data_IF_289510130687
#
_entry.id   IF_289510130687
#
_cell.length_a   1.000
_cell.length_b   1.000
_cell.length_c   1.000
_cell.angle_alpha   90.00
_cell.angle_beta   90.00
_cell.angle_gamma   90.00
#
_symmetry.space_group_name_H-M   'P 1'
#
loop_
_entity.id
_entity.type
_entity.pdbx_description
1 polymer ?
#
# COMPACT_ATOMS: atom_id res chain seq x y z
N UNK A 1 -0.63 -4.29 -3.23
CA UNK A 1 -0.96 -5.73 -2.82
C UNK A 1 -0.93 -7.03 -3.78
N UNK A 2 0.29 -8.05 -3.28
CA UNK A 2 -0.18 -8.90 -4.24
C UNK A 2 -0.09 -8.42 -5.31
N UNK A 3 -0.20 -8.65 -6.91
CA UNK A 3 0.18 -8.55 -8.31
C UNK A 3 -0.85 -7.51 -8.58
N UNK A 4 -1.03 -5.95 -7.87
CA UNK A 4 -2.44 -4.96 -8.10
C UNK A 4 -1.16 -4.26 -9.24
N UNK A 5 -0.01 -3.92 -9.17
CA UNK A 5 0.49 -3.16 -10.21
C UNK A 5 0.27 -3.85 -11.55
N UNK A 6 0.52 -5.51 -11.56
CA UNK A 6 0.71 -6.15 -12.65
C UNK A 6 -0.84 -6.00 -13.33
N UNK A 7 -1.94 -6.18 -12.56
CA UNK A 7 -2.93 -5.76 -12.75
C UNK A 7 -3.66 -4.50 -13.35
N UNK A 8 -2.63 -3.17 -12.85
CA UNK A 8 -3.43 -2.00 -12.77
C UNK A 8 -2.89 -2.01 -14.85
N UNK A 9 -1.48 -2.28 -14.65
CA UNK A 9 -0.68 -2.22 -16.61
C UNK A 9 -1.85 -2.82 -16.92
N UNK A 10 -1.94 -4.12 -17.00
CA UNK A 10 -2.28 -5.27 -18.06
C UNK A 10 -3.60 -5.52 -17.56
N UNK A 11 -4.97 -4.80 -17.50
CA UNK A 11 -6.17 -5.21 -16.48
C UNK A 11 -7.00 -6.20 -17.35
N UNK A 12 -6.47 -6.84 -19.02
CA UNK A 12 -7.22 -7.73 -19.45
C UNK A 12 -6.75 -9.12 -19.62
N UNK A 13 -5.34 -8.71 -18.64
CA UNK A 13 -4.58 -10.24 -18.21
C UNK A 13 -5.43 -10.93 -17.22
N UNK A 14 -5.84 -11.92 -16.72
CA UNK A 14 -6.13 -13.19 -15.71
C UNK A 14 -5.27 -13.20 -14.95
N UNK A 15 -5.75 -12.98 -13.90
CA UNK A 15 -5.30 -12.84 -12.58
C UNK A 15 -4.04 -14.05 -12.30
N UNK A 16 -4.28 -15.10 -12.97
CA UNK A 16 -3.74 -16.36 -12.69
C UNK A 16 -2.42 -16.12 -13.50
N UNK A 17 -2.84 -15.43 -14.44
CA UNK A 17 -1.23 -15.17 -15.35
C UNK A 17 -0.55 -14.13 -14.54
N UNK A 18 -0.73 -13.14 -13.71
CA UNK A 18 -0.10 -12.36 -13.36
C UNK A 18 1.33 -12.25 -12.55
N UNK A 19 1.40 -14.10 -12.41
CA UNK A 19 2.55 -14.43 -12.03
C UNK A 19 3.30 -14.70 -12.94
N UNK A 20 3.00 -14.69 -13.96
CA UNK A 20 3.64 -15.19 -15.71
C UNK A 20 4.00 -13.76 -15.61
N UNK A 21 3.66 -13.08 -15.79
CA UNK A 21 3.49 -11.52 -16.63
C UNK A 21 5.03 -10.92 -16.02
N UNK A 22 4.78 -11.07 -14.53
CA UNK A 22 6.09 -10.46 -13.32
C UNK A 22 7.36 -11.09 -13.81
N UNK A 23 7.17 -12.71 -14.03
CA UNK A 23 8.71 -13.50 -14.12
C UNK A 23 9.26 -12.67 -16.00
N UNK A 24 8.13 -12.32 -16.36
CA UNK A 24 8.63 -11.99 -17.95
C UNK A 24 8.74 -10.61 -18.13
N UNK A 25 8.86 -9.82 -17.24
CA UNK A 25 9.30 -8.35 -16.46
C UNK A 25 9.74 -7.84 -15.92
N UNK A 26 10.82 -8.61 -15.03
CA UNK A 26 11.31 -8.53 -13.51
C UNK A 26 11.64 -7.44 -13.67
N UNK A 27 12.52 -6.59 -13.89
CA UNK A 27 12.78 -5.31 -14.08
C UNK A 27 11.90 -4.45 -13.68
N UNK A 28 10.98 -4.62 -14.44
CA UNK A 28 9.64 -3.47 -14.00
C UNK A 28 8.94 -4.00 -12.83
N UNK A 29 8.82 -5.10 -12.21
CA UNK A 29 8.20 -5.33 -11.23
C UNK A 29 9.03 -5.50 -9.52
N UNK A 30 10.67 -6.23 -9.83
CA UNK A 30 10.84 -6.36 -8.85
C UNK A 30 10.98 -5.61 -7.68
N UNK A 31 11.74 -4.06 -8.24
CA UNK A 31 11.85 -2.95 -7.67
C UNK A 31 10.66 -2.57 -6.86
N UNK A 32 9.66 -2.70 -7.48
CA UNK A 32 7.93 -2.26 -6.56
C UNK A 32 8.20 -3.10 -5.23
N UNK A 33 7.47 -2.22 -4.74
CA UNK A 33 6.81 -2.60 -2.66
C UNK A 33 5.37 -3.13 -3.34
N UNK A 34 5.33 -4.44 -2.71
CA UNK A 34 4.54 -5.51 -2.88
C UNK A 34 3.96 -6.63 -1.63
N UNK A 35 2.80 -6.63 -0.96
CA UNK A 35 2.40 -7.39 0.22
C UNK A 35 2.54 -8.75 -0.19
N UNK A 36 3.23 -9.48 0.00
CA UNK A 36 3.09 -11.11 -0.46
C UNK A 36 2.22 -11.97 0.57
N UNK A 37 1.36 -11.46 1.55
CA UNK A 37 0.69 -11.99 2.71
C UNK A 37 -0.17 -11.33 3.13
N UNK A 38 -1.94 -11.22 2.76
CA UNK A 38 -2.90 -10.43 3.05
C UNK A 38 -3.18 -10.53 4.64
N UNK A 39 -2.95 -11.93 5.10
CA UNK A 39 -2.81 -12.30 6.90
C UNK A 39 -2.07 -11.49 7.65
N UNK A 40 -0.74 -11.38 6.66
CA UNK A 40 0.04 -10.86 7.78
C UNK A 40 0.10 -9.21 7.80
N UNK A 41 -0.85 -8.74 6.41
CA UNK A 41 -1.34 -6.99 6.17
C UNK A 41 -2.18 -6.90 7.23
N UNK A 42 -3.11 -7.89 7.67
CA UNK A 42 -4.68 -7.55 7.80
C UNK A 42 -4.30 -7.84 9.29
N UNK A 43 -3.02 -8.29 10.00
CA UNK A 43 -2.90 -8.31 11.38
C UNK A 43 -2.35 -7.08 11.92
N UNK A 44 -0.92 -7.08 10.87
CA UNK A 44 -0.48 -5.56 10.87
C UNK A 44 -1.46 -4.42 11.06
N UNK A 45 -2.62 -4.62 10.63
CA UNK A 45 -3.63 -3.39 10.56
C UNK A 45 -4.20 -3.26 11.51
N UNK A 46 -4.35 -4.38 12.27
CA UNK A 46 -4.92 -4.70 13.49
C UNK A 46 -3.96 -4.37 14.96
N UNK A 47 -3.19 -4.65 15.01
CA UNK A 47 -2.50 -4.63 15.92
C UNK A 47 -0.89 -3.54 16.12
N UNK A 48 -0.53 -3.34 14.84
CA UNK A 48 0.20 -2.15 14.46
C UNK A 48 -0.13 -0.72 15.30
N UNK A 49 0.14 -0.12 16.41
CA UNK A 49 -0.30 0.93 16.81
C UNK A 49 0.03 2.70 16.00
N UNK A 50 1.02 2.21 15.28
CA UNK A 50 1.37 3.28 14.00
C UNK A 50 0.64 3.37 13.23
N UNK A 51 -0.73 2.41 12.60
CA UNK A 51 -1.90 2.86 11.62
C UNK A 51 -2.78 2.89 12.47
N UNK A 52 -3.26 4.27 12.03
CA UNK A 52 -4.61 4.38 12.40
C UNK A 52 -5.62 4.44 11.40
N UNK A 53 -6.92 4.77 11.97
CA UNK A 53 -7.94 4.90 10.82
C UNK A 53 -7.67 6.32 10.57
N UNK A 54 -7.01 7.13 10.65
CA UNK A 54 -6.66 8.40 10.24
C UNK A 54 -5.10 8.28 9.76
N UNK A 55 -4.88 7.55 9.49
CA UNK A 55 -3.52 7.64 8.89
C UNK A 55 -3.86 7.40 7.05
N UNK A 56 -4.04 8.39 6.60
CA UNK A 56 -4.67 9.31 5.55
C UNK A 56 -2.96 9.29 5.11
N UNK A 57 -2.28 9.31 3.72
CA UNK A 57 -1.39 10.17 3.25
C UNK A 57 -1.39 11.20 2.98
N UNK A 58 -1.35 12.11 3.97
CA UNK A 58 -1.36 13.64 4.05
C UNK A 58 0.18 13.89 2.92
N UNK A 59 -0.38 14.60 1.71
CA UNK A 59 0.17 14.57 0.74
C UNK A 59 1.32 15.81 1.15
N UNK A 60 2.54 16.27 1.59
CA UNK A 60 3.04 17.02 2.44
C UNK A 60 2.63 18.34 1.57
N UNK A 61 2.45 18.48 0.38
CA UNK A 61 2.31 19.47 -0.26
C UNK A 61 1.11 19.17 -1.17
N UNK A 62 -0.51 20.10 -1.38
CA UNK A 62 -1.24 19.17 -2.27
C UNK A 62 -1.34 20.85 -3.02
N UNK A 63 -0.13 21.16 -3.53
CA UNK A 63 -0.62 22.62 -4.46
C UNK A 63 -0.27 23.82 -4.31
N UNK A 64 0.41 24.19 -2.94
CA UNK A 64 0.69 25.05 -1.72
C UNK A 64 -0.63 25.56 -0.84
N UNK A 65 -1.42 24.77 -0.82
CA UNK A 65 -2.33 24.69 0.43
C UNK A 65 -1.76 23.97 1.75
N UNK A 66 -1.75 24.73 2.81
CA UNK A 66 -1.35 24.45 4.12
C UNK A 66 -2.09 23.14 4.57
N UNK A 67 -1.38 21.88 5.05
CA UNK A 67 -2.00 21.04 5.62
C UNK A 67 -2.33 21.32 6.99
N UNK A 68 -3.83 21.26 7.58
CA UNK A 68 -4.05 21.39 8.72
C UNK A 68 -4.23 19.81 9.70
N UNK A 69 -4.40 18.83 8.77
CA UNK A 69 -4.65 17.41 9.18
C UNK A 69 -3.68 16.83 9.84
N UNK A 70 -3.30 17.06 10.93
CA UNK A 70 -2.06 15.66 11.74
C UNK A 70 -2.72 14.57 11.70
N UNK A 71 -2.30 13.27 11.05
CA UNK A 71 -2.50 12.41 11.33
C UNK A 71 -1.83 11.78 12.36
N UNK A 72 -2.83 11.61 13.30
CA UNK A 72 -2.10 11.20 14.89
C UNK A 72 -2.28 9.69 14.84
N UNK A 73 -1.28 8.77 14.81
CA UNK A 73 -0.79 7.51 15.16
C UNK A 73 -1.66 7.11 16.59
N UNK A 74 -1.85 5.43 16.84
CA UNK A 74 -3.11 5.41 18.00
C UNK A 74 -2.33 5.59 19.09
N UNK A 75 -0.93 5.04 19.11
CA UNK A 75 0.11 5.36 20.30
C UNK A 75 -0.27 6.58 20.95
N UNK A 76 -0.76 7.53 20.16
CA UNK A 76 -0.54 9.01 21.04
C UNK A 76 -1.95 9.25 21.77
N UNK A 77 -2.86 8.03 21.07
CA UNK A 77 -4.41 8.22 21.94
C UNK A 77 -4.13 7.71 23.88
N UNK A 78 -3.01 6.71 23.74
CA UNK A 78 -3.39 5.89 25.06
C UNK A 78 -2.49 6.85 26.13
N UNK A 79 -2.35 7.77 26.04
CA UNK A 79 -1.29 8.26 26.86
C UNK A 79 -2.73 9.07 28.06
#
# INVERSE_FOLDING_TARGET
>A
VGFHNEHHDMPSVPWNNLPRLKKMAPEFYEPLLAHKSYTRLFFRFLFDQEISLYSRITRRERGRVALSDNATPDRQLVG
#
